data_IF_847801730116
#
_entry.id   IF_847801730116
#
_cell.length_a   1.000
_cell.length_b   1.000
_cell.length_c   1.000
_cell.angle_alpha   90.00
_cell.angle_beta   90.00
_cell.angle_gamma   90.00
#
_symmetry.space_group_name_H-M   'P 1'
#
loop_
_entity.id
_entity.type
_entity.pdbx_description
1 polymer ?
#
# COMPACT_ATOMS: atom_id res chain seq x y z
N UNK A 1 -9.00 1.30 -34.65
CA UNK A 1 -9.53 0.94 -33.25
C UNK A 1 -10.69 -0.38 -33.74
N UNK A 2 -10.25 -1.55 -33.03
CA UNK A 2 -11.34 -2.72 -33.29
C UNK A 2 -12.75 -2.92 -32.82
N UNK A 3 -13.51 -2.93 -33.47
CA UNK A 3 -15.28 -2.78 -32.82
C UNK A 3 -15.69 -4.36 -32.95
N UNK A 4 -16.43 -5.37 -31.81
CA UNK A 4 -16.75 -6.27 -32.24
C UNK A 4 -18.35 -6.61 -32.83
N UNK A 5 -18.66 -7.46 -33.52
CA UNK A 5 -19.79 -7.92 -34.71
C UNK A 5 -21.05 -6.89 -33.42
N UNK A 6 -21.26 -7.42 -31.77
CA UNK A 6 -21.85 -6.99 -31.05
C UNK A 6 -22.31 -5.71 -30.72
N UNK A 7 -21.15 -4.71 -31.03
CA UNK A 7 -20.87 -3.17 -30.42
C UNK A 7 -20.88 -2.72 -32.39
N UNK A 8 -21.26 -3.24 -33.35
CA UNK A 8 -21.46 -2.41 -34.62
C UNK A 8 -22.82 -2.54 -34.98
N UNK A 9 -23.59 -4.24 -34.84
CA UNK A 9 -24.70 -4.39 -35.57
C UNK A 9 -25.58 -5.59 -33.85
N UNK A 10 -25.71 -4.32 -33.34
CA UNK A 10 -26.15 -5.54 -31.70
C UNK A 10 -27.46 -6.30 -32.23
N UNK A 11 -28.56 -5.72 -33.02
CA UNK A 11 -29.80 -6.22 -33.32
C UNK A 11 -29.46 -7.34 -34.17
N UNK A 12 -28.55 -7.23 -35.42
CA UNK A 12 -28.20 -8.66 -35.98
C UNK A 12 -27.77 -9.56 -35.43
N UNK A 13 -26.97 -9.19 -34.47
CA UNK A 13 -25.97 -10.28 -33.42
C UNK A 13 -27.35 -10.97 -32.83
N UNK A 14 -28.02 -10.50 -32.12
CA UNK A 14 -29.11 -10.62 -31.00
C UNK A 14 -30.24 -11.96 -32.37
N UNK A 15 -30.13 -11.26 -33.47
CA UNK A 15 -30.80 -12.14 -34.29
C UNK A 15 -30.29 -13.86 -35.07
N UNK A 16 -28.97 -13.80 -34.87
CA UNK A 16 -28.52 -14.81 -35.16
C UNK A 16 -28.27 -16.00 -33.83
N UNK A 17 -28.60 -17.39 -34.01
CA UNK A 17 -28.70 -18.20 -32.77
C UNK A 17 -27.16 -18.60 -32.01
N UNK A 18 -27.10 -18.95 -30.67
CA UNK A 18 -26.17 -18.90 -30.00
C UNK A 18 -25.02 -19.92 -30.36
N UNK A 19 -25.62 -20.68 -30.74
CA UNK A 19 -24.86 -21.82 -31.60
C UNK A 19 -23.54 -21.60 -32.44
N UNK A 20 -24.56 -20.82 -33.45
CA UNK A 20 -23.33 -20.38 -34.49
C UNK A 20 -22.72 -18.85 -34.08
N UNK A 21 -23.22 -18.20 -32.77
CA UNK A 21 -22.09 -17.33 -32.29
C UNK A 21 -20.92 -17.94 -31.36
N UNK A 22 -21.10 -19.03 -31.31
CA UNK A 22 -20.30 -19.66 -30.52
C UNK A 22 -18.71 -20.41 -31.32
N UNK A 23 -19.21 -20.58 -32.26
CA UNK A 23 -18.90 -22.18 -32.95
C UNK A 23 -18.05 -21.52 -34.80
N UNK A 24 -18.71 -20.70 -34.82
CA UNK A 24 -18.19 -20.12 -36.41
C UNK A 24 -17.25 -19.07 -36.22
N UNK A 25 -16.67 -19.30 -37.20
CA UNK A 25 -15.63 -18.27 -36.78
C UNK A 25 -15.56 -17.24 -38.39
N UNK A 26 -14.86 -16.34 -38.34
CA UNK A 26 -15.48 -15.20 -39.47
C UNK A 26 -14.65 -15.46 -40.62
N UNK A 27 -13.74 -16.35 -40.94
CA UNK A 27 -13.68 -16.96 -41.95
C UNK A 27 -14.58 -17.67 -42.88
N UNK A 28 -14.91 -18.70 -41.77
CA UNK A 28 -16.11 -19.53 -42.49
C UNK A 28 -17.25 -18.55 -42.01
N UNK A 29 -17.73 -17.49 -41.72
CA UNK A 29 -18.56 -16.50 -41.83
C UNK A 29 -18.33 -16.06 -43.21
N UNK A 30 -17.55 -15.45 -43.89
CA UNK A 30 -17.12 -15.10 -44.81
C UNK A 30 -17.21 -15.91 -46.19
N UNK A 31 -16.41 -17.25 -46.02
CA UNK A 31 -16.80 -18.31 -47.19
C UNK A 31 -18.02 -18.05 -47.64
N UNK A 32 -18.05 -17.94 -49.33
CA UNK A 32 -19.17 -17.88 -50.12
C UNK A 32 -20.20 -16.71 -49.34
N UNK A 33 -19.75 -15.94 -49.18
CA UNK A 33 -20.53 -14.64 -48.25
C UNK A 33 -21.93 -15.60 -47.50
N UNK A 34 -21.77 -16.50 -46.51
CA UNK A 34 -22.70 -16.93 -46.19
C UNK A 34 -22.71 -16.95 -44.42
N UNK A 35 -22.67 -15.89 -43.98
CA UNK A 35 -22.69 -15.29 -42.49
C UNK A 35 -24.57 -14.69 -42.86
N UNK A 36 -25.15 -14.18 -43.84
CA UNK A 36 -26.04 -13.73 -43.68
C UNK A 36 -27.36 -15.05 -43.41
N UNK A 37 -26.86 -16.24 -43.82
CA UNK A 37 -28.23 -17.61 -44.12
C UNK A 37 -27.93 -17.75 -42.51
N UNK A 38 -27.37 -17.13 -41.50
CA UNK A 38 -27.15 -17.34 -39.96
C UNK A 38 -28.27 -16.35 -39.25
N UNK A 39 -28.64 -15.41 -39.87
CA UNK A 39 -29.64 -14.25 -39.26
C UNK A 39 -31.42 -14.95 -39.26
N UNK A 40 -31.37 -15.10 -38.27
CA UNK A 40 -33.12 -15.68 -38.02
C UNK A 40 -34.71 -14.16 -37.74
N UNK A 41 -35.04 -14.39 -38.47
CA UNK A 41 -36.68 -13.58 -38.10
C UNK A 41 -36.63 -12.68 -38.81
N UNK A 42 -37.95 -11.71 -38.79
CA UNK A 42 -37.58 -10.37 -39.47
C UNK A 42 -36.59 -9.56 -39.77
N UNK A 43 -36.23 -8.72 -40.86
CA UNK A 43 -35.55 -7.69 -40.35
C UNK A 43 -36.49 -6.59 -40.68
N UNK A 44 -36.44 -6.03 -39.15
CA UNK A 44 -36.71 -4.69 -38.98
C UNK A 44 -36.06 -3.05 -39.56
N UNK A 45 -36.56 -2.05 -39.82
CA UNK A 45 -35.62 -0.94 -40.41
C UNK A 45 -34.62 -0.86 -40.17
N UNK A 46 -34.33 -0.90 -38.75
CA UNK A 46 -33.05 -0.93 -37.83
C UNK A 46 -32.14 -1.62 -38.03
N UNK A 47 -32.84 -3.14 -38.08
CA UNK A 47 -31.76 -4.18 -38.39
C UNK A 47 -31.34 -4.26 -40.00
N UNK A 48 -31.74 -3.65 -40.68
CA UNK A 48 -31.55 -3.59 -42.09
C UNK A 48 -30.43 -2.33 -42.30
N UNK A 49 -30.60 -1.93 -41.48
CA UNK A 49 -28.92 -0.79 -41.56
C UNK A 49 -28.49 -1.05 -41.09
N UNK A 50 -28.21 -1.70 -39.58
CA UNK A 50 -27.17 -2.77 -39.09
C UNK A 50 -26.31 -3.33 -39.93
N UNK A 51 -27.51 -4.56 -40.65
CA UNK A 51 -26.99 -5.54 -41.40
C UNK A 51 -26.44 -4.47 -43.02
N UNK A 52 -26.00 -3.41 -43.28
CA UNK A 52 -25.67 -3.12 -44.33
C UNK A 52 -24.53 -2.25 -43.61
N UNK A 53 -24.76 -1.88 -42.69
CA UNK A 53 -23.59 -1.66 -41.80
C UNK A 53 -22.10 -2.72 -41.39
N UNK A 54 -23.05 -3.60 -41.44
CA UNK A 54 -22.17 -4.99 -41.10
C UNK A 54 -21.59 -5.48 -42.11
N UNK A 55 -22.10 -5.64 -43.68
CA UNK A 55 -21.98 -5.75 -44.92
C UNK A 55 -21.25 -5.04 -45.42
N UNK A 56 -21.02 -3.30 -45.15
CA UNK A 56 -20.35 -2.67 -45.76
C UNK A 56 -18.77 -2.90 -45.11
N UNK A 57 -18.66 -3.37 -43.89
CA UNK A 57 -17.52 -3.56 -43.00
C UNK A 57 -17.17 -4.99 -43.82
N UNK A 58 -17.84 -5.52 -43.99
CA UNK A 58 -16.72 -7.31 -44.49
C UNK A 58 -16.50 -7.10 -45.44
N UNK A 59 -17.36 -6.25 -46.52
CA UNK A 59 -16.71 -6.18 -48.08
C UNK A 59 -15.47 -5.72 -48.33
N UNK A 60 -14.72 -5.02 -47.40
CA UNK A 60 -13.53 -4.19 -47.11
C UNK A 60 -12.50 -4.96 -46.09
N UNK A 61 -12.82 -6.36 -45.76
CA UNK A 61 -12.11 -7.25 -44.82
C UNK A 61 -11.32 -8.32 -45.90
N UNK A 62 -9.72 -8.10 -46.00
CA UNK A 62 -9.36 -8.87 -46.63
C UNK A 62 -9.08 -9.77 -44.95
N UNK A 63 -8.82 -11.03 -44.96
CA UNK A 63 -8.28 -11.96 -43.92
C UNK A 63 -7.06 -12.80 -44.74
N UNK A 64 -5.92 -12.10 -44.25
CA UNK A 64 -4.53 -12.88 -44.35
C UNK A 64 -4.71 -13.99 -43.35
N UNK A 65 -3.80 -14.87 -44.14
CA UNK A 65 -3.43 -16.05 -43.58
C UNK A 65 -2.37 -15.82 -42.35
N UNK A 66 -1.89 -14.46 -42.12
CA UNK A 66 -0.26 -14.43 -41.39
C UNK A 66 -1.32 -14.24 -39.72
N UNK A 67 -0.45 -15.11 -39.05
CA UNK A 67 -0.77 -15.16 -38.00
C UNK A 67 -1.13 -13.13 -36.79
N UNK A 68 -2.05 -13.39 -36.47
CA UNK A 68 -2.19 -11.92 -36.09
C UNK A 68 -1.25 -11.91 -34.41
N UNK A 69 -0.02 -10.91 -34.14
CA UNK A 69 0.66 -10.78 -33.77
C UNK A 69 0.19 -10.06 -32.33
N UNK A 70 -0.36 -10.30 -30.96
CA UNK A 70 -1.16 -9.52 -30.14
C UNK A 70 0.42 -8.93 -29.96
N UNK A 71 0.55 -7.11 -29.96
CA UNK A 71 1.82 -6.15 -29.65
C UNK A 71 0.96 -5.68 -28.44
N UNK A 72 2.16 -6.00 -26.82
CA UNK A 72 1.56 -5.25 -25.93
C UNK A 72 2.18 -4.31 -25.86
N UNK A 73 1.28 -2.55 -26.05
CA UNK A 73 2.14 -1.79 -26.25
C UNK A 73 2.28 -1.02 -24.68
N UNK A 74 1.99 -1.99 -23.82
CA UNK A 74 2.26 -1.18 -22.77
C UNK A 74 4.03 -1.25 -22.10
N UNK A 75 4.76 -2.00 -22.80
CA UNK A 75 5.90 -2.16 -22.60
C UNK A 75 7.11 -2.37 -24.02
N UNK A 76 8.27 -1.96 -23.86
CA UNK A 76 9.26 -2.32 -25.16
C UNK A 76 9.69 -3.12 -25.45
N UNK A 77 9.25 -4.31 -25.09
CA UNK A 77 9.18 -5.75 -25.66
C UNK A 77 8.36 -5.94 -26.27
N UNK A 78 7.16 -5.33 -26.69
CA UNK A 78 6.05 -5.92 -27.35
C UNK A 78 5.64 -7.24 -26.85
N UNK A 79 5.88 -7.79 -25.90
CA UNK A 79 5.22 -9.07 -25.21
C UNK A 79 4.57 -9.02 -24.23
N UNK A 80 3.12 -9.66 -23.98
CA UNK A 80 2.47 -9.16 -22.61
C UNK A 80 3.07 -10.28 -21.32
N UNK A 81 3.48 -9.51 -20.41
CA UNK A 81 3.62 -10.35 -19.01
C UNK A 81 2.84 -9.51 -18.05
N UNK A 82 2.21 -10.45 -17.05
CA UNK A 82 1.96 -9.86 -15.60
C UNK A 82 2.59 -9.20 -14.71
N UNK A 83 3.48 -8.42 -15.24
CA UNK A 83 5.01 -7.98 -14.58
C UNK A 83 4.53 -6.36 -15.22
N UNK A 84 4.88 -6.42 -16.78
CA UNK A 84 4.54 -5.37 -17.68
C UNK A 84 2.50 -4.75 -17.31
N UNK A 85 1.91 -5.69 -17.34
CA UNK A 85 0.27 -4.70 -17.37
C UNK A 85 0.44 -4.76 -15.15
N UNK A 86 0.81 -5.23 -14.61
CA UNK A 86 0.79 -4.83 -13.77
C UNK A 86 1.94 -2.89 -13.23
N UNK A 87 2.78 -2.91 -14.01
CA UNK A 87 3.61 -2.07 -13.71
C UNK A 87 2.69 -0.51 -14.66
N UNK A 88 1.97 -0.99 -15.92
CA UNK A 88 1.14 0.15 -16.36
C UNK A 88 0.43 0.37 -15.42
N UNK A 89 -0.37 -0.56 -15.29
CA UNK A 89 -1.87 -0.27 -14.16
C UNK A 89 -1.09 0.75 -13.53
N UNK A 90 -0.41 0.91 -12.35
CA UNK A 90 0.23 1.44 -11.45
C UNK A 90 0.95 2.95 -12.21
N UNK A 91 1.18 2.99 -13.44
CA UNK A 91 2.00 3.80 -14.14
C UNK A 91 1.17 5.44 -13.67
N UNK A 92 1.96 6.21 -12.99
CA UNK A 92 1.77 8.00 -12.29
C UNK A 92 1.47 7.82 -10.95
N UNK A 93 1.08 6.36 -10.24
CA UNK A 93 0.96 6.39 -8.52
C UNK A 93 2.05 6.73 -7.73
N UNK A 94 1.98 7.83 -6.96
CA UNK A 94 2.90 7.95 -6.07
C UNK A 94 3.50 6.74 -4.99
N UNK A 95 4.79 6.55 -5.08
CA UNK A 95 5.19 5.13 -4.61
C UNK A 95 5.75 5.91 -2.87
N UNK A 96 4.94 4.90 -2.17
CA UNK A 96 5.17 4.91 -0.67
C UNK A 96 7.17 4.91 -0.36
N UNK A 97 7.35 6.20 -0.31
CA UNK A 97 8.66 6.11 -0.23
C UNK A 97 9.41 5.15 0.65
N UNK A 98 8.89 4.67 1.88
CA UNK A 98 9.53 4.11 3.07
C UNK A 98 9.04 3.26 2.71
N UNK A 99 8.41 2.49 2.10
CA UNK A 99 8.06 1.10 1.81
C UNK A 99 9.13 0.07 1.45
N UNK A 100 10.63 0.31 1.38
CA UNK A 100 11.96 -0.15 1.44
C UNK A 100 12.01 -0.85 2.96
N UNK A 101 12.12 0.45 3.95
CA UNK A 101 12.05 0.79 5.14
C UNK A 101 11.81 0.05 5.95
N UNK A 102 10.47 0.05 5.74
CA UNK A 102 9.28 -0.55 6.33
C UNK A 102 9.26 -2.00 6.09
N UNK A 103 9.22 -2.63 4.69
CA UNK A 103 9.04 -4.02 4.61
C UNK A 103 9.83 -4.79 4.30
N UNK A 104 10.95 -4.35 4.67
CA UNK A 104 12.45 -5.16 4.49
C UNK A 104 13.20 -5.09 5.79
N UNK A 105 12.41 -4.20 6.73
CA UNK A 105 12.88 -4.30 8.30
C UNK A 105 12.17 -5.89 8.49
N UNK A 106 12.84 -6.24 9.78
CA UNK A 106 12.68 -7.25 10.58
C UNK A 106 11.23 -7.70 11.49
N UNK A 107 10.97 -5.92 11.37
CA UNK A 107 9.58 -5.76 12.38
C UNK A 107 8.05 -7.07 12.15
N UNK A 108 7.80 -7.58 13.29
CA UNK A 108 6.70 -8.38 13.28
C UNK A 108 5.55 -8.07 12.32
N UNK A 109 4.91 -8.68 11.68
CA UNK A 109 4.02 -8.33 10.65
C UNK A 109 2.90 -6.76 11.41
N UNK A 110 2.27 -7.61 12.14
CA UNK A 110 1.13 -6.19 13.05
C UNK A 110 1.80 -4.61 12.92
N UNK A 111 3.19 -4.96 13.29
CA UNK A 111 3.80 -3.44 13.58
C UNK A 111 4.00 -2.96 12.02
N UNK A 112 3.92 -3.67 11.15
CA UNK A 112 4.36 -3.39 9.86
C UNK A 112 2.71 -2.67 9.29
N UNK A 113 1.91 -3.33 9.60
CA UNK A 113 0.76 -2.67 9.12
C UNK A 113 0.61 -1.71 9.74
N UNK A 114 0.31 -1.92 10.88
CA UNK A 114 0.29 -0.81 11.80
C UNK A 114 0.76 0.76 11.25
N UNK A 115 2.49 0.57 11.21
CA UNK A 115 2.69 1.76 10.68
C UNK A 115 2.78 2.33 8.82
N UNK A 116 2.58 1.28 7.98
CA UNK A 116 1.26 1.42 6.94
C UNK A 116 0.91 2.29 6.71
N UNK A 117 -0.30 2.13 8.23
CA UNK A 117 -2.29 2.69 8.05
C UNK A 117 -1.02 3.97 8.76
N UNK A 118 -0.38 4.33 9.81
CA UNK A 118 -0.13 5.50 10.12
C UNK A 118 0.34 6.29 9.28
N UNK A 119 1.42 5.92 8.31
CA UNK A 119 1.81 6.45 7.19
C UNK A 119 1.05 7.36 6.22
N UNK A 120 -0.34 6.91 6.31
CA UNK A 120 -1.65 6.75 5.23
C UNK A 120 -2.33 7.57 6.25
N UNK A 121 -1.98 8.06 7.01
CA UNK A 121 -3.31 8.71 8.36
C UNK A 121 -4.09 7.34 8.85
N UNK A 122 -4.19 6.67 8.13
CA UNK A 122 -4.83 5.01 8.61
C UNK A 122 -5.77 4.92 9.72
N UNK A 123 -4.90 5.23 10.63
CA UNK A 123 -5.14 5.26 12.26
C UNK A 123 -6.35 5.41 12.67
N UNK A 124 -7.10 4.36 13.86
CA UNK A 124 -8.56 5.44 14.39
C UNK A 124 -8.19 6.08 15.43
N UNK A 125 -7.57 7.43 15.30
CA UNK A 125 -7.16 8.40 16.05
C UNK A 125 -8.66 9.42 16.28
N UNK A 126 -8.91 10.63 17.27
CA UNK A 126 -9.40 11.12 17.42
C UNK A 126 -10.34 12.30 16.54
N UNK A 127 -9.44 12.58 15.20
CA UNK A 127 -9.06 13.18 13.82
C UNK A 127 -10.45 12.56 13.27
N UNK A 128 -9.69 11.37 12.94
CA UNK A 128 -10.98 10.37 12.08
C UNK A 128 -12.19 9.77 12.64
N UNK A 129 -12.08 9.74 14.07
CA UNK A 129 -13.65 9.80 14.80
C UNK A 129 -14.69 10.51 14.56
N UNK A 130 -14.01 11.59 14.52
CA UNK A 130 -14.57 13.00 14.51
C UNK A 130 -15.41 13.40 13.04
N UNK A 131 -14.49 13.11 12.23
CA UNK A 131 -14.62 12.80 10.65
C UNK A 131 -15.98 12.36 10.68
N UNK A 132 -15.93 11.19 11.29
CA UNK A 132 -17.17 10.07 10.78
C UNK A 132 -18.11 10.00 11.76
N UNK A 133 -18.08 11.06 12.62
CA UNK A 133 -19.35 11.77 13.74
C UNK A 133 -19.44 10.53 14.43
N UNK A 134 -18.50 9.73 14.84
CA UNK A 134 -18.28 8.77 16.24
C UNK A 134 -18.00 9.08 17.25
N UNK A 135 -17.93 8.64 18.64
CA UNK A 135 -17.54 9.31 20.13
C UNK A 135 -16.22 9.41 19.46
N UNK A 136 -15.47 10.50 20.17
CA UNK A 136 -14.24 10.51 19.99
C UNK A 136 -13.74 11.16 21.45
N UNK A 137 -12.65 10.81 22.05
CA UNK A 137 -11.85 12.57 22.86
C UNK A 137 -11.68 13.75 22.37
N UNK A 138 -11.83 14.71 23.09
CA UNK A 138 -11.58 15.63 22.89
C UNK A 138 -10.16 16.29 22.32
N UNK A 139 -9.35 15.71 23.34
CA UNK A 139 -8.05 15.65 23.36
C UNK A 139 -7.18 14.61 23.20
N UNK A 140 -6.15 14.20 22.90
CA UNK A 140 -4.86 13.63 23.05
C UNK A 140 -4.84 12.81 24.37
N UNK A 141 -5.54 11.31 24.38
CA UNK A 141 -5.48 10.26 25.63
C UNK A 141 -4.19 10.49 26.44
N UNK A 142 -2.96 10.83 25.43
CA UNK A 142 -1.32 10.81 25.86
C UNK A 142 -1.08 12.33 26.97
N UNK A 143 -1.45 13.27 26.42
CA UNK A 143 -0.80 14.36 26.72
C UNK A 143 -2.04 15.54 27.33
N UNK A 144 -3.49 15.03 26.80
CA UNK A 144 -4.46 16.02 27.28
C UNK A 144 -4.47 17.37 27.33
N UNK A 145 -3.52 18.14 26.15
CA UNK A 145 -3.02 19.24 25.67
C UNK A 145 -3.49 19.39 24.10
N UNK A 146 -3.38 19.00 23.02
CA UNK A 146 -4.37 19.12 21.60
C UNK A 146 -4.69 18.06 21.15
N UNK A 147 -5.07 17.89 20.18
CA UNK A 147 -5.93 17.16 19.33
C UNK A 147 -5.50 16.08 18.73
N UNK A 148 -6.01 15.15 18.92
CA UNK A 148 -5.23 13.87 18.47
C UNK A 148 -5.81 13.48 17.03
N UNK A 149 -4.09 13.39 16.05
CA UNK A 149 -4.33 12.67 15.20
C UNK A 149 -2.88 11.80 15.36
N UNK A 150 -2.33 10.75 14.19
CA UNK A 150 -1.60 10.06 14.59
C UNK A 150 -0.12 10.48 14.20
N UNK A 151 -0.13 11.33 13.58
CA UNK A 151 1.36 12.62 13.53
C UNK A 151 1.73 12.96 15.12
N UNK A 152 0.28 13.97 15.56
CA UNK A 152 0.67 13.94 17.22
C UNK A 152 0.99 13.40 18.24
N UNK A 153 0.63 11.87 18.17
CA UNK A 153 0.56 10.64 18.51
C UNK A 153 2.02 9.82 18.38
N UNK A 154 2.45 10.62 17.51
CA UNK A 154 3.88 9.49 17.23
C UNK A 154 5.37 10.58 17.10
N UNK A 155 4.64 11.83 17.16
CA UNK A 155 6.13 12.76 16.97
C UNK A 155 5.82 13.75 17.92
N UNK A 156 4.97 15.09 17.93
CA UNK A 156 4.95 16.28 18.73
C UNK A 156 4.13 15.97 19.83
N UNK A 157 3.20 14.92 20.42
CA UNK A 157 2.75 14.85 21.67
C UNK A 157 3.83 14.40 22.59
N UNK A 158 3.82 15.37 23.59
CA UNK A 158 5.00 15.52 24.89
C UNK A 158 5.62 14.23 25.41
N UNK A 159 4.59 13.25 25.87
CA UNK A 159 4.57 12.22 25.82
C UNK A 159 5.43 11.14 24.75
N UNK A 160 4.82 11.87 24.21
CA UNK A 160 6.04 10.67 22.59
C UNK A 160 7.43 10.96 22.49
N UNK A 161 7.48 11.98 22.65
CA UNK A 161 8.72 13.03 22.50
C UNK A 161 9.70 12.48 23.38
N UNK A 162 9.13 12.59 24.95
CA UNK A 162 9.94 11.90 26.18
C UNK A 162 10.04 10.45 26.16
N UNK A 163 9.35 9.90 25.09
CA UNK A 163 9.87 8.40 25.37
C UNK A 163 10.66 8.40 24.11
N UNK A 164 10.65 9.25 23.05
CA UNK A 164 11.86 9.09 21.93
C UNK A 164 13.07 9.60 22.53
N UNK A 165 13.01 10.84 23.46
CA UNK A 165 14.20 11.19 23.76
C UNK A 165 15.29 10.17 24.92
N UNK A 166 14.02 9.26 25.66
CA UNK A 166 14.65 8.33 26.88
C UNK A 166 15.18 7.11 26.14
N UNK A 167 14.41 6.75 25.03
CA UNK A 167 15.04 5.47 24.54
C UNK A 167 16.61 5.58 23.03
N UNK A 168 15.87 6.70 22.40
CA UNK A 168 17.35 7.15 21.65
C UNK A 168 18.82 7.66 22.45
N UNK A 169 18.58 8.47 23.61
CA UNK A 169 19.37 8.86 24.01
C UNK A 169 20.19 7.67 24.64
N UNK A 170 19.55 6.62 25.49
CA UNK A 170 20.35 6.04 25.79
C UNK A 170 20.51 4.87 25.05
N UNK A 171 20.31 4.86 23.37
CA UNK A 171 21.44 4.39 22.64
C UNK A 171 22.12 4.63 21.67
N UNK A 172 22.17 5.92 22.15
CA UNK A 172 23.59 7.29 21.97
C UNK A 172 23.08 7.81 20.33
N UNK A 173 21.51 8.04 19.90
CA UNK A 173 21.39 8.68 19.07
C UNK A 173 20.55 9.97 19.58
N UNK A 174 20.85 10.91 20.65
CA UNK A 174 20.65 12.12 21.32
C UNK A 174 20.09 12.90 20.10
N UNK A 175 20.52 13.16 18.83
CA UNK A 175 20.61 13.98 17.98
C UNK A 175 19.74 13.66 16.62
N UNK A 176 18.49 12.68 16.95
CA UNK A 176 17.31 12.00 16.69
C UNK A 176 16.36 11.87 17.40
N UNK A 177 16.32 12.87 18.22
CA UNK A 177 14.64 12.53 18.96
C UNK A 177 13.88 13.75 17.61
N UNK A 178 12.51 13.24 17.54
CA UNK A 178 11.72 14.35 16.98
C UNK A 178 11.72 15.49 18.01
N UNK A 179 11.86 16.51 16.76
CA UNK A 179 11.49 18.19 17.60
C UNK A 179 10.22 18.51 17.54
N UNK A 180 10.14 19.68 18.24
CA UNK A 180 8.58 20.34 18.70
C UNK A 180 7.85 20.25 17.26
N UNK A 181 8.44 20.79 16.14
CA UNK A 181 7.86 21.24 14.58
C UNK A 181 7.81 20.03 13.66
N UNK A 182 8.38 18.52 13.99
CA UNK A 182 8.80 17.84 13.26
C UNK A 182 7.04 17.00 13.09
N UNK A 183 6.53 17.71 12.62
CA UNK A 183 4.68 17.49 12.08
C UNK A 183 4.33 16.04 11.10
N UNK A 184 5.56 15.64 10.76
CA UNK A 184 5.29 13.97 10.02
C UNK A 184 6.66 12.88 10.55
N UNK A 185 5.95 11.64 10.95
CA UNK A 185 6.57 10.96 11.89
C UNK A 185 7.00 10.11 10.43
N UNK A 186 7.17 9.87 9.57
CA UNK A 186 7.71 9.42 8.33
C UNK A 186 9.02 9.93 7.64
N UNK A 187 8.73 11.89 8.05
CA UNK A 187 10.03 12.28 7.19
C UNK A 187 11.09 12.13 8.74
N UNK A 188 10.69 12.35 9.65
CA UNK A 188 11.60 12.13 10.92
C UNK A 188 12.38 10.86 10.55
N UNK A 189 11.57 10.04 10.87
CA UNK A 189 11.73 8.56 10.58
C UNK A 189 12.55 7.97 9.65
N UNK A 190 12.85 9.14 8.28
CA UNK A 190 13.45 9.23 7.49
C UNK A 190 15.02 9.58 7.34
N UNK A 191 14.73 10.96 7.81
CA UNK A 191 15.93 11.85 8.42
C UNK A 191 16.94 11.12 9.56
N UNK A 192 15.72 10.62 10.71
CA UNK A 192 17.05 9.48 11.64
C UNK A 192 17.31 8.54 11.20
N UNK A 193 16.56 7.94 10.57
CA UNK A 193 17.95 6.19 9.57
C UNK A 193 18.59 7.06 9.40
N UNK A 194 18.28 8.12 7.91
CA UNK A 194 19.62 8.58 6.69
C UNK A 194 20.89 9.35 7.75
N UNK A 195 20.40 9.96 8.74
CA UNK A 195 22.02 10.54 9.17
C UNK A 195 22.39 9.59 10.47
N UNK A 196 21.99 8.29 10.72
CA UNK A 196 22.62 7.30 11.57
C UNK A 196 23.78 6.60 10.22
N UNK A 197 24.97 5.83 11.27
CA UNK A 197 26.21 5.13 10.94
C UNK A 197 25.56 4.20 9.96
N UNK A 198 25.78 3.99 8.89
CA UNK A 198 25.49 2.44 8.05
C UNK A 198 25.45 1.31 8.74
N UNK A 199 26.20 0.69 9.51
CA UNK A 199 26.06 -0.56 10.65
C UNK A 199 25.03 -0.49 11.60
N UNK A 200 24.60 0.81 12.04
CA UNK A 200 23.45 0.90 13.03
C UNK A 200 21.85 1.21 12.03
N UNK A 201 21.71 1.90 11.19
CA UNK A 201 20.69 1.81 10.39
C UNK A 201 19.87 1.24 10.64
N UNK A 202 19.70 -0.60 10.41
CA UNK A 202 18.48 -1.31 10.31
C UNK A 202 19.05 -1.76 11.81
N UNK A 203 19.13 -1.58 13.05
CA UNK A 203 18.99 -1.18 14.28
C UNK A 203 17.91 -0.60 14.71
N UNK A 204 18.31 0.78 14.31
CA UNK A 204 17.48 1.92 14.67
C UNK A 204 16.40 2.13 14.01
N UNK A 205 16.04 1.50 13.11
CA UNK A 205 15.16 1.26 12.40
C UNK A 205 13.86 0.17 13.11
N UNK A 206 14.51 -0.76 13.64
CA UNK A 206 13.58 -1.71 14.22
C UNK A 206 13.44 -1.18 15.78
N UNK A 207 13.85 -0.44 16.44
CA UNK A 207 13.50 0.43 17.23
C UNK A 207 12.45 1.42 17.24
N UNK A 208 12.71 2.68 15.95
CA UNK A 208 11.71 3.38 15.66
C UNK A 208 10.34 2.71 15.33
N UNK A 209 10.47 1.44 14.51
CA UNK A 209 9.11 0.69 14.37
C UNK A 209 8.64 0.20 15.56
N UNK A 210 9.36 -0.72 16.54
CA UNK A 210 9.02 -0.83 17.65
C UNK A 210 8.31 0.08 18.77
N UNK A 211 9.25 1.35 18.75
CA UNK A 211 8.83 3.08 19.15
C UNK A 211 7.19 2.91 19.28
N UNK A 212 6.92 3.16 18.02
CA UNK A 212 5.66 4.01 17.53
C UNK A 212 4.83 2.48 17.77
N UNK A 213 4.89 1.46 17.29
CA UNK A 213 3.98 0.20 17.87
C UNK A 213 3.42 0.35 19.64
N UNK A 214 4.60 0.51 19.96
CA UNK A 214 4.49 0.68 21.65
C UNK A 214 3.46 1.83 22.29
N UNK A 215 3.87 3.23 21.52
CA UNK A 215 3.15 4.68 21.25
C UNK A 215 1.60 3.68 21.33
N UNK A 216 1.01 3.33 20.44
CA UNK A 216 -0.10 2.99 19.74
C UNK A 216 -0.80 1.97 20.48
N UNK A 217 0.21 0.97 21.35
CA UNK A 217 -1.13 -0.02 21.85
C UNK A 217 -0.88 0.89 23.23
N UNK A 218 -0.27 1.43 23.80
CA UNK A 218 0.20 2.20 25.07
C UNK A 218 -1.34 3.20 25.14
N UNK A 219 -1.55 4.05 23.69
CA UNK A 219 -3.10 4.76 23.73
C UNK A 219 -4.26 4.42 23.52
N UNK A 220 -4.21 3.18 22.96
CA UNK A 220 -5.09 2.37 22.69
C UNK A 220 -5.62 1.72 24.19
N UNK A 221 -4.85 1.10 25.26
CA UNK A 221 -5.08 0.98 26.71
C UNK A 221 -5.42 1.78 27.53
N UNK A 222 -5.00 3.16 26.61
CA UNK A 222 -5.67 4.35 28.32
C UNK A 222 -7.13 4.72 27.19
N UNK A 223 -7.18 4.14 26.07
CA UNK A 223 -9.12 4.45 25.71
C UNK A 223 -9.69 3.59 25.65
N UNK A 224 -9.29 1.97 25.59
CA UNK A 224 -10.50 1.20 26.02
C UNK A 224 -10.53 0.36 27.06
N UNK A 225 -9.22 0.23 27.74
CA UNK A 225 -8.56 -0.16 29.43
C UNK A 225 -8.81 0.70 30.26
N UNK A 226 -9.20 1.94 30.32
CA UNK A 226 -9.31 3.06 31.31
C UNK A 226 -7.53 3.12 31.47
N UNK A 227 -6.82 3.06 30.94
CA UNK A 227 -5.27 3.32 31.45
C UNK A 227 -5.26 4.79 31.35
N UNK A 228 -3.61 5.10 32.34
CA UNK A 228 -3.41 6.03 32.31
C UNK A 228 -2.39 6.19 31.34
N UNK A 229 -2.14 7.39 31.35
CA UNK A 229 -0.39 7.80 30.06
C UNK A 229 0.62 7.54 31.61
N UNK A 230 1.57 6.90 30.96
CA UNK A 230 2.64 6.40 31.90
C UNK A 230 3.81 6.31 31.29
N UNK A 231 4.67 7.13 31.62
CA UNK A 231 6.44 7.09 30.66
C UNK A 231 7.10 5.35 31.24
N UNK A 232 6.46 5.24 32.91
CA UNK A 232 7.22 4.10 33.39
C UNK A 232 7.08 2.64 32.57
N UNK A 233 5.64 2.73 32.38
CA UNK A 233 4.92 1.78 32.01
C UNK A 233 5.25 1.13 30.19
N UNK A 234 4.94 2.95 29.21
CA UNK A 234 5.70 2.88 28.23
C UNK A 234 7.29 2.48 28.14
N UNK A 235 8.11 2.66 28.74
CA UNK A 235 9.52 2.20 29.07
C UNK A 235 9.77 0.83 29.79
N UNK A 236 9.23 0.04 29.88
CA UNK A 236 8.98 -1.35 30.62
C UNK A 236 8.49 -2.27 29.27
N UNK A 237 7.24 -1.75 28.74
CA UNK A 237 6.91 -2.35 27.41
C UNK A 237 7.50 -2.41 26.64
N UNK A 238 8.18 -1.47 26.13
CA UNK A 238 9.44 -1.41 25.02
C UNK A 238 10.66 -2.11 25.66
N UNK A 239 11.38 -2.40 26.64
CA UNK A 239 12.01 -3.13 27.17
C UNK A 239 11.60 -4.70 26.86
N UNK A 240 10.74 -5.12 27.42
CA UNK A 240 10.06 -6.25 27.38
C UNK A 240 9.78 -6.97 25.31
N UNK A 241 9.27 -5.49 24.58
CA UNK A 241 9.16 -6.28 23.33
C UNK A 241 10.31 -6.11 22.82
N UNK A 242 11.49 -4.92 23.04
CA UNK A 242 12.67 -5.27 22.55
C UNK A 242 13.84 -6.92 22.86
N UNK A 243 13.26 -7.04 24.33
CA UNK A 243 13.97 -8.29 24.80
C UNK A 243 13.42 -9.58 23.83
N UNK A 244 11.85 -9.86 23.53
CA UNK A 244 11.30 -10.56 22.92
C UNK A 244 12.50 -10.25 21.26
N UNK A 245 11.68 -9.39 20.65
CA UNK A 245 12.60 -9.23 19.08
C UNK A 245 14.13 -9.78 19.16
N UNK A 246 14.60 -9.35 20.30
CA UNK A 246 15.67 -9.77 19.90
C UNK A 246 16.27 -11.41 20.41
N UNK A 247 15.60 -12.01 20.85
CA UNK A 247 14.98 -13.50 21.47
C UNK A 247 14.80 -13.79 19.86
N UNK A 248 13.93 -13.31 19.26
CA UNK A 248 13.21 -14.04 18.25
C UNK A 248 14.19 -13.68 16.53
N UNK A 249 15.48 -13.41 16.80
CA UNK A 249 16.59 -13.56 16.19
C UNK A 249 17.09 -12.17 15.27
N UNK A 250 16.45 -10.81 15.52
CA UNK A 250 16.46 -9.45 15.32
C UNK A 250 17.94 -9.07 15.17
N UNK A 251 18.60 -9.98 14.70
CA UNK A 251 20.11 -9.74 14.69
C UNK A 251 21.01 -7.97 15.18
N UNK A 252 20.35 -7.05 14.02
CA UNK A 252 20.89 -5.41 13.96
C UNK A 252 20.23 -5.09 15.07
N UNK A 253 19.46 -5.08 15.71
CA UNK A 253 18.82 -5.08 17.15
C UNK A 253 19.51 -5.60 18.44
N UNK A 254 20.16 -6.72 18.39
CA UNK A 254 21.42 -7.36 19.10
C UNK A 254 22.31 -6.58 19.01
N UNK A 255 23.32 -6.41 18.02
CA UNK A 255 24.33 -5.64 17.60
C UNK A 255 24.35 -4.16 18.74
N UNK A 256 22.98 -3.62 18.08
CA UNK A 256 22.74 -2.19 18.82
C UNK A 256 22.82 -2.27 20.72
N UNK A 257 22.45 -3.27 20.77
CA UNK A 257 22.86 -3.71 22.52
C UNK A 257 23.62 -4.06 22.84
N UNK A 258 24.61 -4.41 22.02
CA UNK A 258 26.03 -5.21 22.82
C UNK A 258 26.97 -3.81 22.40
N UNK A 259 26.93 -3.37 21.53
CA UNK A 259 27.95 -2.31 21.55
C UNK A 259 27.86 -1.24 22.87
N UNK A 260 26.97 -1.55 23.63
CA UNK A 260 26.83 -0.30 24.86
C UNK A 260 27.14 -1.02 26.27
N UNK A 261 26.63 -2.67 26.11
CA UNK A 261 27.18 -3.47 27.49
C UNK A 261 28.88 -3.37 27.65
N UNK A 262 29.56 -3.00 26.15
CA UNK A 262 31.07 -2.99 26.46
C UNK A 262 31.19 -1.13 27.20
N UNK A 263 30.29 -0.42 27.17
CA UNK A 263 30.79 1.15 27.45
C UNK A 263 30.69 1.43 28.98
N UNK A 264 29.76 0.53 29.19
CA UNK A 264 29.43 0.62 30.57
C UNK A 264 30.86 -0.13 31.71
N UNK A 265 31.08 -1.12 31.47
CA UNK A 265 32.61 -1.36 31.64
C UNK A 265 33.70 -0.86 31.73
N UNK A 266 34.03 -0.16 30.70
CA UNK A 266 35.08 0.88 30.62
C UNK A 266 35.35 2.34 31.53
N UNK A 267 34.32 2.58 32.33
CA UNK A 267 33.94 3.49 33.15
C UNK A 267 33.86 3.63 34.63
N UNK A 268 34.68 2.37 35.30
CA UNK A 268 35.05 1.87 36.18
C UNK A 268 36.77 1.42 36.39
N UNK A 269 37.84 1.59 35.44
CA UNK A 269 38.61 1.97 35.78
C UNK A 269 39.72 3.57 35.72
#
# INVERSE_FOLDING_TARGET
MGCSVSDLAPLVFEAVPVNYRRQRTVAQGLLDQSWPTDIRGGLSMVRLFEYFQLWDVLLEMNLSQTEYVHIWRLDGSGQFSSKSAYRAFFNGAIPFEHWRRLWKSWAPPKCKVFLWLATWNWCWTADRLAKRGLPHPSKCPLCDQEDEDVQHLLTTCVLSREFWFRILVSLGFSNKVPGQHELSFADWWMKAVKRAPKNTRKGLNSVIIMGAWVLWRHRNSCVFDGGQPCMNELLRIFREERHLWCMARARSLRALSQEQDGAFDNSLV
#
